data_IF_167706922778
#
_entry.id   IF_167706922778
#
_cell.length_a   1.000
_cell.length_b   1.000
_cell.length_c   1.000
_cell.angle_alpha   90.00
_cell.angle_beta   90.00
_cell.angle_gamma   90.00
#
_symmetry.space_group_name_H-M   'P 1'
#
loop_
_entity.id
_entity.type
_entity.pdbx_description
1 polymer ?
#
# COMPACT_ATOMS: atom_id res chain seq x y z
N UNK A 1 -40.43 -39.18 55.77
CA UNK A 1 -40.34 -37.81 55.55
C UNK A 1 -39.50 -36.98 56.76
N UNK A 2 -39.18 -37.35 58.28
CA UNK A 2 -37.59 -37.40 58.56
C UNK A 2 -36.41 -37.78 58.32
N UNK A 3 -36.46 -39.18 57.62
CA UNK A 3 -35.07 -39.45 57.39
C UNK A 3 -34.61 -38.73 56.26
N UNK A 4 -35.79 -37.81 55.32
CA UNK A 4 -35.14 -37.71 54.24
C UNK A 4 -34.81 -36.18 54.28
N UNK A 5 -35.46 -35.57 55.54
CA UNK A 5 -34.93 -33.96 55.99
C UNK A 5 -33.55 -34.05 56.80
N UNK A 6 -33.52 -35.30 57.57
CA UNK A 6 -31.96 -35.65 57.80
C UNK A 6 -30.62 -35.82 56.80
N UNK A 7 -31.20 -36.23 55.90
CA UNK A 7 -30.51 -36.42 54.59
C UNK A 7 -30.07 -35.37 53.88
N UNK A 8 -30.84 -34.53 53.70
CA UNK A 8 -30.84 -33.08 53.05
C UNK A 8 -29.92 -32.42 53.85
N UNK A 9 -30.58 -32.30 55.24
CA UNK A 9 -29.52 -31.30 55.93
C UNK A 9 -27.57 -31.69 56.02
N UNK A 10 -27.81 -32.92 56.08
CA UNK A 10 -26.79 -33.25 56.61
C UNK A 10 -25.79 -33.21 54.86
N UNK A 11 -26.09 -32.89 53.82
CA UNK A 11 -26.01 -32.56 52.65
C UNK A 11 -25.48 -31.45 51.88
N UNK A 12 -26.68 -30.20 52.74
CA UNK A 12 -26.61 -28.39 52.87
C UNK A 12 -25.31 -28.24 53.74
N UNK A 13 -24.99 -29.09 55.00
CA UNK A 13 -24.29 -28.37 55.81
C UNK A 13 -22.54 -29.12 55.01
N UNK A 14 -22.58 -30.14 54.53
CA UNK A 14 -21.56 -30.44 53.34
C UNK A 14 -20.98 -29.43 52.74
N UNK A 15 -21.91 -29.27 51.80
CA UNK A 15 -21.99 -28.21 50.83
C UNK A 15 -21.43 -26.78 51.05
N UNK A 16 -22.26 -26.54 52.41
CA UNK A 16 -21.97 -24.97 52.90
C UNK A 16 -20.21 -25.39 53.33
N UNK A 17 -19.72 -26.61 53.97
CA UNK A 17 -18.43 -26.31 54.86
C UNK A 17 -17.56 -26.81 53.33
N UNK A 18 -17.84 -27.52 52.55
CA UNK A 18 -16.96 -27.39 51.27
C UNK A 18 -16.87 -25.93 50.80
N UNK A 19 -18.04 -25.69 50.30
CA UNK A 19 -17.83 -24.01 49.56
C UNK A 19 -17.51 -23.26 50.06
N UNK A 20 -17.52 -22.72 51.38
CA UNK A 20 -16.78 -21.70 52.72
C UNK A 20 -15.38 -22.20 52.32
N UNK A 21 -15.02 -23.66 52.69
CA UNK A 21 -13.50 -24.27 52.35
C UNK A 21 -13.18 -23.75 50.82
N UNK A 22 -13.28 -24.11 50.02
CA UNK A 22 -12.77 -23.76 48.79
C UNK A 22 -12.81 -22.36 48.70
N UNK A 23 -14.07 -21.29 48.86
CA UNK A 23 -13.74 -20.29 48.87
C UNK A 23 -12.81 -19.40 49.49
N UNK A 24 -12.58 -19.99 51.10
CA UNK A 24 -11.47 -19.22 51.67
C UNK A 24 -10.18 -19.63 51.32
N UNK A 25 -10.01 -20.72 50.44
CA UNK A 25 -8.72 -21.44 50.14
C UNK A 25 -8.33 -20.68 48.79
N UNK A 26 -9.15 -20.45 47.86
CA UNK A 26 -9.17 -19.28 46.15
C UNK A 26 -8.71 -18.29 46.98
N UNK A 27 -9.60 -17.33 48.12
CA UNK A 27 -9.26 -16.06 48.59
C UNK A 27 -7.77 -15.81 48.83
N UNK A 28 -7.29 -17.05 50.10
CA UNK A 28 -5.96 -17.06 50.28
C UNK A 28 -4.80 -17.06 49.13
N UNK A 29 -5.18 -17.59 48.15
CA UNK A 29 -4.23 -18.26 47.19
C UNK A 29 -4.14 -17.53 45.79
N UNK A 30 -5.24 -16.61 45.63
CA UNK A 30 -5.54 -15.56 44.67
C UNK A 30 -4.05 -14.59 44.15
N UNK A 31 -3.60 -13.80 45.61
CA UNK A 31 -2.82 -13.11 45.89
C UNK A 31 -1.52 -13.48 45.49
N UNK A 32 -0.80 -15.39 46.13
CA UNK A 32 0.26 -15.71 45.49
C UNK A 32 0.67 -16.10 44.21
N UNK A 33 -0.63 -16.66 43.55
CA UNK A 33 -0.66 -17.01 42.64
C UNK A 33 -0.33 -16.13 41.64
N UNK A 34 -0.76 -14.74 41.87
CA UNK A 34 -0.83 -13.50 40.66
C UNK A 34 0.64 -12.85 41.18
N UNK A 35 1.05 -13.11 42.13
CA UNK A 35 2.14 -12.74 42.18
C UNK A 35 3.52 -13.48 42.04
N UNK A 36 3.25 -15.06 41.89
CA UNK A 36 4.08 -15.81 41.13
C UNK A 36 4.21 -15.74 39.71
N UNK A 37 2.53 -15.58 38.76
CA UNK A 37 2.45 -15.24 37.72
C UNK A 37 2.98 -13.58 37.22
N UNK A 38 3.37 -12.79 37.98
CA UNK A 38 4.00 -11.88 37.62
C UNK A 38 5.11 -11.95 37.29
N UNK A 39 5.94 -12.53 38.57
CA UNK A 39 7.34 -13.06 38.62
C UNK A 39 7.63 -13.71 37.46
N UNK A 40 7.41 -15.08 36.80
CA UNK A 40 7.45 -15.73 35.77
C UNK A 40 7.29 -14.70 34.34
N UNK A 41 6.29 -14.00 34.62
CA UNK A 41 5.85 -13.02 33.33
C UNK A 41 6.85 -12.04 33.14
N UNK A 42 7.72 -11.52 33.87
CA UNK A 42 8.67 -10.41 33.91
C UNK A 42 9.89 -11.11 33.55
N UNK A 43 10.43 -12.28 34.56
CA UNK A 43 11.34 -12.81 34.15
C UNK A 43 11.55 -13.70 32.90
N UNK A 44 10.23 -13.95 32.00
CA UNK A 44 10.49 -14.12 30.93
C UNK A 44 10.53 -13.48 29.72
N UNK A 45 9.93 -11.78 30.27
CA UNK A 45 10.34 -10.60 29.44
C UNK A 45 12.03 -10.06 29.60
N UNK A 46 12.53 -10.15 30.43
CA UNK A 46 13.81 -10.47 31.06
C UNK A 46 14.82 -11.65 30.02
N UNK A 47 14.67 -12.54 29.89
CA UNK A 47 15.19 -13.98 29.73
C UNK A 47 14.83 -13.73 28.13
N UNK A 48 14.31 -13.30 27.04
CA UNK A 48 14.46 -12.71 25.70
C UNK A 48 14.57 -11.74 25.45
N UNK A 49 15.06 -10.63 26.28
CA UNK A 49 15.23 -9.22 25.74
C UNK A 49 17.19 -9.20 25.66
N UNK A 50 17.59 -8.08 25.00
CA UNK A 50 19.04 -8.17 24.81
C UNK A 50 19.79 -8.18 26.46
N UNK A 51 20.38 -8.62 26.36
CA UNK A 51 21.51 -8.48 28.00
C UNK A 51 21.91 -7.22 28.11
N UNK A 52 22.20 -5.96 27.34
CA UNK A 52 22.09 -4.71 27.61
C UNK A 52 20.96 -3.82 28.22
N UNK A 53 20.00 -4.63 28.09
CA UNK A 53 18.86 -3.64 28.92
C UNK A 53 18.69 -3.75 30.25
N UNK A 54 18.44 -2.33 31.00
CA UNK A 54 18.85 -2.40 32.91
C UNK A 54 17.13 -2.14 33.09
N UNK A 55 16.36 -1.10 32.17
CA UNK A 55 15.47 -0.79 33.00
C UNK A 55 14.35 -1.30 31.39
N UNK A 56 12.82 -1.47 32.09
CA UNK A 56 12.16 -2.22 31.40
C UNK A 56 10.49 -1.35 31.49
N UNK A 57 10.39 -0.13 30.01
CA UNK A 57 8.87 0.69 30.46
C UNK A 57 7.47 -0.08 29.84
N UNK A 58 6.78 -0.22 30.38
CA UNK A 58 5.56 -1.05 29.97
C UNK A 58 5.05 0.04 28.45
N UNK A 59 4.41 -0.26 27.45
CA UNK A 59 3.58 -0.08 26.24
C UNK A 59 2.21 -0.03 26.48
N UNK A 60 1.70 1.20 26.26
CA UNK A 60 0.01 0.73 26.47
C UNK A 60 -0.84 0.87 25.51
N UNK A 61 -0.25 1.57 23.86
CA UNK A 61 -1.09 1.19 23.24
C UNK A 61 -0.38 0.12 22.49
N UNK A 62 -1.05 -0.55 22.65
CA UNK A 62 -1.09 -2.29 21.72
C UNK A 62 -1.66 -2.31 20.29
N UNK A 63 -1.24 -3.03 19.57
CA UNK A 63 -2.31 -3.81 18.40
C UNK A 63 -3.16 -4.85 18.81
N UNK A 64 -4.18 -5.44 18.03
CA UNK A 64 -4.73 -5.81 18.30
C UNK A 64 -4.28 -7.79 18.48
N UNK A 65 -4.58 -8.04 19.75
CA UNK A 65 -3.96 -9.27 19.49
C UNK A 65 -2.28 -9.44 20.50
N UNK A 66 -1.96 -8.17 20.54
CA UNK A 66 -1.16 -7.71 21.64
C UNK A 66 -1.73 -8.09 22.70
N UNK A 67 -1.02 -9.32 23.81
CA UNK A 67 -1.30 -8.86 25.42
C UNK A 67 -0.34 -8.11 26.30
N UNK A 68 0.65 -7.94 26.09
CA UNK A 68 1.45 -7.10 26.26
C UNK A 68 2.36 -6.80 25.52
N UNK A 69 3.40 -5.76 25.86
CA UNK A 69 4.51 -5.14 25.55
C UNK A 69 5.57 -4.26 26.45
N UNK A 70 6.83 -4.68 26.23
CA UNK A 70 7.96 -3.55 26.95
C UNK A 70 9.06 -2.92 26.43
N UNK A 71 9.53 -1.62 26.06
CA UNK A 71 10.62 -0.94 26.06
C UNK A 71 12.17 -1.67 27.08
N UNK A 72 13.05 -2.56 26.60
CA UNK A 72 14.03 -2.23 27.39
C UNK A 72 15.10 -1.02 26.77
N UNK A 73 15.21 -0.42 27.98
CA UNK A 73 16.14 0.83 28.30
C UNK A 73 17.44 0.62 28.95
N UNK A 74 18.27 1.37 28.15
CA UNK A 74 20.03 1.22 29.02
C UNK A 74 20.13 2.80 28.41
N UNK A 75 20.46 3.37 29.51
CA UNK A 75 20.84 5.09 29.83
C UNK A 75 20.03 5.55 29.72
N UNK A 76 18.58 5.56 29.39
CA UNK A 76 17.43 6.52 29.24
C UNK A 76 17.13 5.86 27.65
N UNK A 77 17.80 5.21 26.37
CA UNK A 77 17.72 5.15 25.86
C UNK A 77 16.64 3.33 24.87
N UNK A 78 16.13 3.15 24.25
CA UNK A 78 15.63 1.98 23.94
C UNK A 78 16.76 0.96 23.01
N UNK A 79 16.72 -0.06 23.79
CA UNK A 79 17.98 -1.04 23.46
C UNK A 79 17.11 -2.11 22.65
N UNK A 80 15.73 -2.05 22.76
CA UNK A 80 14.81 -3.46 21.82
C UNK A 80 13.90 -3.20 22.66
N UNK A 81 12.78 -4.55 22.32
CA UNK A 81 11.38 -4.89 22.43
C UNK A 81 11.12 -5.88 22.98
N UNK A 82 9.97 -6.80 23.39
CA UNK A 82 9.51 -7.51 23.76
C UNK A 82 8.12 -7.54 23.67
N UNK A 83 7.30 -8.41 23.51
CA UNK A 83 5.81 -8.71 23.19
C UNK A 83 5.15 -9.71 23.78
N UNK A 84 4.62 -9.94 24.31
CA UNK A 84 3.16 -11.02 24.46
C UNK A 84 2.22 -11.84 23.69
N UNK A 85 2.20 -12.01 22.94
CA UNK A 85 0.87 -12.66 22.02
C UNK A 85 0.64 -14.04 22.45
N UNK A 86 -0.48 -14.06 23.04
CA UNK A 86 -1.41 -15.69 23.01
C UNK A 86 -1.75 -15.99 21.79
N UNK A 87 -1.75 -17.41 21.60
CA UNK A 87 -2.31 -18.05 20.44
C UNK A 87 -2.89 -19.18 20.94
N UNK A 88 -3.83 -20.02 20.07
CA UNK A 88 -4.39 -21.32 20.16
C UNK A 88 -3.70 -22.47 20.22
N UNK A 89 -3.23 -23.03 21.04
CA UNK A 89 -1.95 -24.14 20.40
C UNK A 89 -3.40 -25.65 20.36
N UNK A 90 -3.08 -26.77 20.19
CA UNK A 90 -3.63 -28.27 20.29
C UNK A 90 -4.22 -28.64 21.85
N UNK A 91 -3.35 -28.56 22.64
CA UNK A 91 -3.90 -28.66 24.29
C UNK A 91 -4.49 -27.51 24.80
N UNK A 92 -4.23 -26.17 24.45
CA UNK A 92 -4.97 -25.10 24.64
C UNK A 92 -4.33 -23.22 24.07
N UNK A 93 -4.06 -22.72 24.86
CA UNK A 93 -3.82 -21.43 24.81
C UNK A 93 -2.34 -21.70 24.85
N UNK A 94 -1.47 -20.69 24.29
CA UNK A 94 0.09 -20.81 24.17
C UNK A 94 0.52 -19.23 24.56
N UNK A 95 0.94 -18.76 25.55
CA UNK A 95 1.86 -17.60 25.43
C UNK A 95 3.31 -17.72 25.01
N UNK A 96 3.47 -17.08 23.99
CA UNK A 96 4.41 -16.37 23.43
C UNK A 96 5.07 -15.19 23.40
N UNK A 97 6.42 -15.30 24.59
CA UNK A 97 6.84 -13.44 24.81
C UNK A 97 8.25 -14.06 23.47
N UNK A 98 8.15 -12.55 23.32
CA UNK A 98 9.67 -12.66 21.97
C UNK A 98 10.08 -11.24 21.99
N UNK A 99 11.43 -11.06 22.20
CA UNK A 99 12.04 -10.60 22.52
C UNK A 99 12.85 -10.01 21.26
N UNK A 100 13.04 -8.49 20.80
CA UNK A 100 13.57 -8.06 19.69
C UNK A 100 14.64 -7.02 19.66
N UNK A 101 15.71 -7.03 19.59
CA UNK A 101 16.73 -6.12 19.81
C UNK A 101 16.93 -4.42 18.47
N UNK A 102 17.29 -3.78 18.48
CA UNK A 102 17.04 -2.03 17.98
C UNK A 102 17.66 -2.40 16.36
N UNK A 103 17.92 -3.46 15.86
CA UNK A 103 17.80 -3.65 14.44
C UNK A 103 17.40 -4.69 13.75
N UNK A 104 15.80 -4.76 14.74
CA UNK A 104 14.75 -6.11 14.06
C UNK A 104 15.22 -7.23 14.20
N UNK A 105 16.47 -7.80 15.01
CA UNK A 105 16.30 -9.17 14.75
C UNK A 105 16.21 -9.75 16.37
N UNK A 106 15.38 -11.06 16.21
CA UNK A 106 15.44 -11.46 17.44
C UNK A 106 16.12 -12.19 18.31
N UNK A 107 15.94 -12.29 19.51
CA UNK A 107 16.84 -11.82 20.46
C UNK A 107 16.41 -13.00 21.36
N UNK A 108 15.70 -13.51 21.34
CA UNK A 108 14.92 -14.61 22.07
C UNK A 108 13.32 -14.88 22.18
N UNK A 109 13.12 -16.09 22.65
CA UNK A 109 11.13 -16.45 23.01
C UNK A 109 11.84 -17.45 24.02
N UNK A 110 10.61 -16.98 24.52
CA UNK A 110 9.98 -17.59 25.96
C UNK A 110 8.48 -18.22 25.53
N UNK A 111 8.30 -19.78 25.69
CA UNK A 111 6.85 -20.37 25.13
C UNK A 111 6.40 -20.50 26.59
N UNK A 112 4.93 -20.39 26.61
CA UNK A 112 4.19 -21.13 28.18
C UNK A 112 2.86 -20.66 28.64
N UNK A 113 3.42 -19.75 29.49
CA UNK A 113 1.53 -19.45 30.17
C UNK A 113 0.88 -20.26 31.40
N UNK A 114 0.00 -19.90 31.93
CA UNK A 114 -0.57 -20.74 33.20
C UNK A 114 -1.48 -21.24 32.19
N UNK A 115 -2.53 -21.53 31.34
CA UNK A 115 -3.40 -22.23 30.38
C UNK A 115 -3.00 -23.13 29.27
N UNK A 116 -1.25 -23.18 29.66
CA UNK A 116 0.00 -24.22 28.35
C UNK A 116 -0.49 -25.60 29.31
N UNK A 117 -1.36 -26.22 27.89
CA UNK A 117 -1.84 -27.42 28.53
C UNK A 117 -1.23 -28.53 27.07
N UNK A 118 -0.46 -28.50 26.35
CA UNK A 118 0.16 -29.40 25.20
C UNK A 118 0.68 -30.65 25.96
N UNK A 119 0.44 -31.66 25.13
CA UNK A 119 0.87 -32.85 25.20
C UNK A 119 2.02 -33.36 25.60
N UNK A 120 2.77 -33.56 26.96
CA UNK A 120 3.85 -34.03 27.26
C UNK A 120 5.09 -34.50 26.18
N UNK A 121 5.49 -34.24 26.29
CA UNK A 121 6.83 -35.33 24.89
C UNK A 121 6.60 -34.41 23.64
N UNK A 122 5.30 -34.42 23.20
CA UNK A 122 5.01 -33.72 22.09
C UNK A 122 5.07 -32.42 22.10
N UNK A 123 3.94 -31.60 21.72
CA UNK A 123 3.48 -29.86 22.04
C UNK A 123 4.26 -29.49 23.14
N UNK A 124 4.70 -29.83 24.58
CA UNK A 124 5.54 -29.36 25.17
C UNK A 124 6.92 -29.13 25.12
N UNK A 125 7.50 -29.50 24.09
CA UNK A 125 8.43 -29.50 24.02
C UNK A 125 9.30 -27.93 22.58
N UNK A 126 7.69 -27.46 22.95
CA UNK A 126 7.95 -26.32 21.86
C UNK A 126 8.77 -25.34 23.26
N UNK A 127 8.96 -25.48 24.41
CA UNK A 127 9.52 -24.99 25.87
C UNK A 127 10.92 -25.11 25.57
N UNK A 128 11.56 -26.56 24.93
CA UNK A 128 12.56 -26.67 25.51
C UNK A 128 13.67 -25.74 24.43
N UNK A 129 14.96 -25.51 25.15
CA UNK A 129 15.91 -25.37 24.08
C UNK A 129 16.04 -25.22 22.46
N UNK A 130 16.12 -26.57 22.50
CA UNK A 130 16.34 -26.96 21.07
C UNK A 130 15.00 -26.55 20.17
N UNK A 131 14.50 -26.06 20.35
CA UNK A 131 13.01 -25.30 19.97
C UNK A 131 13.37 -23.76 19.88
N UNK A 132 13.40 -23.25 20.90
CA UNK A 132 13.70 -22.09 21.29
C UNK A 132 14.53 -21.26 20.71
N UNK A 133 15.95 -22.22 20.57
CA UNK A 133 16.77 -21.37 20.39
C UNK A 133 16.83 -21.16 18.56
N UNK A 134 16.39 -21.78 18.18
CA UNK A 134 16.59 -22.04 16.38
C UNK A 134 15.43 -20.47 16.31
N UNK A 135 15.13 -19.43 17.07
CA UNK A 135 14.72 -18.16 16.59
C UNK A 135 15.91 -17.09 16.53
N UNK A 136 16.48 -17.24 17.54
CA UNK A 136 17.81 -16.38 18.46
C UNK A 136 18.83 -15.84 16.57
N UNK A 137 19.03 -14.72 16.85
CA UNK A 137 19.86 -13.96 15.63
C UNK A 137 18.94 -14.17 14.02
N UNK A 138 17.73 -14.43 14.06
CA UNK A 138 16.99 -14.01 12.95
C UNK A 138 15.93 -13.07 12.91
N UNK A 139 15.95 -12.62 11.54
CA UNK A 139 14.66 -11.69 11.33
C UNK A 139 13.44 -12.51 11.44
N UNK A 140 12.40 -11.70 11.69
CA UNK A 140 11.13 -12.27 11.17
C UNK A 140 10.56 -11.54 9.73
N UNK A 141 9.99 -12.04 9.04
CA UNK A 141 9.31 -13.39 9.38
C UNK A 141 9.54 -14.75 9.22
N UNK A 142 9.77 -15.40 10.26
CA UNK A 142 10.58 -16.90 10.26
C UNK A 142 8.83 -17.83 9.82
N UNK A 143 9.61 -19.02 9.00
CA UNK A 143 8.89 -19.88 8.16
C UNK A 143 9.12 -21.18 8.99
N UNK A 144 8.05 -21.93 9.64
CA UNK A 144 8.42 -23.36 9.76
C UNK A 144 8.46 -24.29 8.59
N UNK A 145 9.58 -25.24 9.10
CA UNK A 145 9.95 -26.00 7.79
C UNK A 145 11.11 -25.74 7.29
N UNK A 146 11.44 -23.87 7.12
CA UNK A 146 12.46 -23.61 6.48
C UNK A 146 13.14 -22.94 7.28
N UNK A 147 12.77 -21.72 8.32
CA UNK A 147 13.79 -21.19 8.84
C UNK A 147 13.97 -22.31 10.58
N UNK A 148 12.53 -22.72 10.90
CA UNK A 148 13.22 -23.05 11.62
C UNK A 148 11.92 -24.61 11.98
N UNK A 149 12.64 -25.47 12.46
CA UNK A 149 12.35 -27.02 12.38
C UNK A 149 11.35 -27.24 13.37
N UNK A 150 10.08 -28.09 12.87
CA UNK A 150 9.01 -28.10 14.12
C UNK A 150 9.70 -29.45 14.59
N UNK A 151 8.37 -29.35 15.45
CA UNK A 151 8.54 -30.64 16.06
C UNK A 151 7.90 -31.84 15.80
N UNK A 152 8.46 -33.00 15.29
CA UNK A 152 8.19 -33.80 14.87
C UNK A 152 6.57 -35.00 16.01
N UNK A 153 5.43 -34.36 15.50
CA UNK A 153 4.21 -35.29 16.00
C UNK A 153 3.43 -34.27 16.66
N UNK A 154 3.98 -32.97 16.39
CA UNK A 154 3.43 -31.73 17.28
C UNK A 154 3.48 -30.23 16.24
N UNK A 155 2.98 -30.44 14.80
CA UNK A 155 2.82 -29.05 13.87
C UNK A 155 1.81 -28.04 14.11
N UNK A 156 0.78 -28.37 14.97
CA UNK A 156 0.28 -27.49 15.09
C UNK A 156 0.78 -26.57 16.62
N UNK A 157 1.28 -27.32 17.31
CA UNK A 157 1.63 -25.96 18.62
C UNK A 157 3.10 -25.25 18.09
N UNK A 158 3.94 -26.26 16.98
CA UNK A 158 4.87 -25.75 16.32
C UNK A 158 4.37 -24.12 14.93
N UNK A 159 3.66 -24.42 14.82
CA UNK A 159 3.13 -23.44 13.66
C UNK A 159 2.05 -22.65 14.44
N UNK A 160 1.25 -22.26 15.63
CA UNK A 160 1.34 -21.26 16.61
C UNK A 160 2.08 -20.81 17.11
N UNK A 161 3.04 -21.57 17.71
CA UNK A 161 4.53 -20.72 18.07
C UNK A 161 5.25 -19.50 16.83
N UNK A 162 5.35 -20.26 16.25
CA UNK A 162 5.85 -19.79 15.04
C UNK A 162 4.82 -17.94 14.49
N UNK A 163 3.77 -18.26 14.11
CA UNK A 163 2.84 -17.31 14.01
C UNK A 163 2.75 -16.70 15.04
N UNK A 164 2.70 -16.80 16.69
CA UNK A 164 2.82 -15.67 17.71
C UNK A 164 4.38 -15.01 17.52
N UNK A 165 5.63 -15.21 17.22
CA UNK A 165 6.29 -14.59 17.14
C UNK A 165 6.45 -13.75 15.74
N UNK A 166 5.98 -14.06 14.77
CA UNK A 166 6.01 -13.41 13.91
C UNK A 166 4.95 -12.29 14.05
N UNK A 167 4.16 -12.34 14.43
CA UNK A 167 2.64 -11.41 14.84
C UNK A 167 3.75 -10.26 15.74
N UNK A 168 4.40 -11.08 17.07
CA UNK A 168 5.15 -10.17 17.97
C UNK A 168 5.86 -9.25 17.42
N UNK A 169 6.79 -9.52 16.65
CA UNK A 169 7.44 -8.89 15.48
C UNK A 169 7.29 -7.59 14.80
N UNK A 170 6.28 -7.99 13.94
CA UNK A 170 5.32 -7.20 13.08
C UNK A 170 5.00 -5.90 14.01
N UNK A 171 4.42 -6.18 15.51
CA UNK A 171 4.23 -4.82 16.03
C UNK A 171 5.64 -4.01 16.60
N UNK A 172 6.07 -5.27 17.17
CA UNK A 172 7.60 -4.49 17.78
C UNK A 172 8.24 -3.75 16.83
N UNK A 173 7.89 -3.92 15.23
CA UNK A 173 9.36 -3.25 14.66
C UNK A 173 8.84 -1.91 14.09
N UNK A 174 6.88 -1.95 14.20
CA UNK A 174 6.22 -1.07 13.70
C UNK A 174 6.81 -0.09 14.71
N UNK A 175 6.85 -0.22 16.32
CA UNK A 175 7.54 0.60 17.01
C UNK A 175 8.99 0.99 17.11
N UNK A 176 9.75 0.01 16.47
CA UNK A 176 11.37 1.23 15.91
C UNK A 176 10.74 1.77 14.19
N UNK A 177 10.41 1.98 13.94
CA UNK A 177 10.27 2.53 12.63
C UNK A 177 10.42 1.18 12.01
N UNK A 178 11.43 0.51 12.03
CA UNK A 178 11.70 -0.55 10.55
C UNK A 178 10.09 -1.35 10.26
N UNK A 179 10.05 -1.23 8.99
CA UNK A 179 8.99 -1.93 8.15
C UNK A 179 9.31 -3.43 8.37
N UNK A 180 8.74 -3.98 9.08
CA UNK A 180 9.37 -5.60 9.07
C UNK A 180 8.19 -5.61 7.41
N UNK A 181 8.93 -6.51 6.54
CA UNK A 181 8.27 -7.19 5.51
C UNK A 181 7.46 -8.54 6.13
N UNK A 182 5.91 -8.04 5.94
CA UNK A 182 4.80 -9.22 6.27
C UNK A 182 5.61 -10.47 5.41
N UNK A 183 5.34 -11.78 5.73
CA UNK A 183 5.42 -13.16 4.91
C UNK A 183 4.82 -13.07 3.69
N UNK A 184 3.74 -12.23 3.47
CA UNK A 184 2.71 -12.07 2.52
C UNK A 184 3.98 -11.08 1.58
N UNK A 185 4.17 -10.26 1.76
CA UNK A 185 5.08 -9.30 0.98
C UNK A 185 6.30 -10.20 0.51
N UNK A 186 6.98 -10.72 1.38
CA UNK A 186 7.97 -11.54 0.67
C UNK A 186 7.55 -12.59 -0.08
N UNK A 187 6.65 -13.15 -0.32
CA UNK A 187 6.17 -14.39 -1.41
C UNK A 187 5.43 -13.15 -2.23
N UNK A 188 5.24 -12.16 -2.38
CA UNK A 188 4.80 -11.40 -3.39
C UNK A 188 6.14 -11.00 -4.48
N UNK A 189 7.29 -10.54 -3.89
CA UNK A 189 8.47 -10.68 -4.18
C UNK A 189 9.11 -11.62 -5.18
N UNK A 190 9.07 -13.11 -4.52
CA UNK A 190 9.30 -14.21 -4.72
C UNK A 190 8.71 -14.42 -6.19
N UNK A 191 7.03 -14.12 -6.16
CA UNK A 191 5.90 -14.31 -6.82
C UNK A 191 6.92 -13.60 -8.17
N UNK A 192 7.19 -12.48 -8.22
CA UNK A 192 7.33 -11.43 -9.56
C UNK A 192 8.83 -11.81 -10.48
N UNK A 193 10.02 -12.26 -9.14
CA UNK A 193 11.06 -12.41 -9.84
C UNK A 193 11.67 -13.64 -9.24
N UNK A 194 10.88 -14.93 -10.13
CA UNK A 194 11.03 -16.28 -9.84
C UNK A 194 12.37 -16.64 -9.73
N UNK A 195 13.48 -16.00 -10.44
CA UNK A 195 14.81 -16.23 -10.69
C UNK A 195 16.09 -15.84 -9.62
N UNK A 196 15.80 -15.41 -8.53
CA UNK A 196 16.22 -14.90 -7.59
C UNK A 196 15.86 -15.98 -6.71
N UNK A 197 17.02 -16.24 -5.87
CA UNK A 197 16.62 -17.18 -4.10
C UNK A 197 16.78 -15.92 -2.97
N UNK A 198 17.43 -14.56 -3.63
CA UNK A 198 17.86 -14.15 -1.91
C UNK A 198 17.53 -12.61 -2.53
N UNK A 199 16.89 -11.81 -1.62
CA UNK A 199 16.19 -10.44 -2.00
C UNK A 199 16.95 -9.44 -1.02
N UNK A 200 17.40 -8.34 -0.95
CA UNK A 200 17.70 -7.81 -0.92
C UNK A 200 17.28 -5.95 -1.06
N UNK A 201 16.95 -5.23 0.31
CA UNK A 201 16.13 -3.98 -0.02
C UNK A 201 17.11 -2.97 -1.11
N UNK A 202 16.64 -2.28 -1.80
CA UNK A 202 17.02 -1.00 -2.51
C UNK A 202 16.46 0.06 -2.45
N UNK A 203 17.04 1.21 -2.71
CA UNK A 203 16.97 2.53 -2.30
C UNK A 203 15.65 2.66 -2.72
N UNK A 204 14.53 3.49 -2.24
CA UNK A 204 13.08 3.80 -2.99
C UNK A 204 13.19 5.39 -3.73
N UNK A 205 12.64 5.56 -4.43
CA UNK A 205 12.25 7.37 -4.64
C UNK A 205 10.60 7.22 -4.47
N UNK A 206 10.14 8.86 -4.53
CA UNK A 206 8.85 9.46 -4.29
C UNK A 206 8.09 8.53 -5.36
N UNK A 207 6.81 7.79 -4.56
CA UNK A 207 6.18 7.11 -5.58
C UNK A 207 5.98 5.79 -5.24
N UNK A 208 7.57 5.66 -4.72
CA UNK A 208 7.67 3.80 -4.76
C UNK A 208 7.64 3.12 -3.16
N UNK A 209 6.75 2.48 -3.05
CA UNK A 209 6.25 2.12 -1.71
C UNK A 209 7.95 1.23 -1.01
N UNK A 210 8.10 0.23 -1.99
CA UNK A 210 9.46 -0.86 -1.44
C UNK A 210 9.69 -1.38 -2.98
N UNK A 211 11.26 -1.09 -2.34
CA UNK A 211 12.38 -1.73 -3.43
C UNK A 211 13.11 -3.01 -3.36
N UNK A 212 13.63 -4.02 -4.00
CA UNK A 212 14.24 -5.40 -3.53
C UNK A 212 15.33 -5.17 -4.89
N UNK A 213 16.32 -5.39 -4.59
CA UNK A 213 17.45 -6.40 -5.71
C UNK A 213 17.07 -8.08 -5.04
N UNK A 214 16.59 -8.38 -6.38
CA UNK A 214 16.96 -10.33 -6.52
C UNK A 214 18.57 -10.70 -6.67
N UNK A 215 18.67 -11.31 -5.74
CA UNK A 215 20.07 -12.19 -6.13
C UNK A 215 19.77 -14.08 -6.24
N UNK A 216 21.07 -14.25 -7.35
CA UNK A 216 21.00 -15.70 -7.89
C UNK A 216 22.60 -16.18 -7.70
N UNK A 217 22.67 -17.28 -6.73
CA UNK A 217 24.71 -16.97 -6.26
C UNK A 217 25.46 -16.03 -6.11
N UNK A 218 24.97 -14.93 -4.94
CA UNK A 218 25.86 -13.83 -4.87
C UNK A 218 25.22 -12.36 -5.66
N UNK A 219 24.88 -12.75 -7.08
CA UNK A 219 24.81 -11.89 -7.83
C UNK A 219 23.32 -11.58 -8.30
N UNK A 220 22.68 -9.79 -8.36
CA UNK A 220 21.35 -9.51 -8.94
C UNK A 220 21.33 -10.39 -10.61
N UNK A 221 19.95 -10.58 -10.16
CA UNK A 221 19.77 -11.32 -11.54
C UNK A 221 17.96 -10.76 -11.79
N UNK A 222 17.87 -9.63 -11.10
CA UNK A 222 16.94 -8.75 -11.57
C UNK A 222 16.46 -7.72 -10.31
N UNK A 223 15.54 -7.08 -10.24
CA UNK A 223 14.54 -6.17 -9.34
C UNK A 223 13.51 -6.32 -9.23
N UNK A 224 12.63 -5.89 -8.25
CA UNK A 224 11.48 -5.85 -7.96
C UNK A 224 10.77 -4.26 -7.27
N UNK A 225 9.67 -4.08 -7.36
CA UNK A 225 9.31 -2.73 -6.53
C UNK A 225 7.80 -2.74 -7.19
N UNK A 226 7.32 -2.38 -5.31
CA UNK A 226 5.51 -2.16 -4.86
C UNK A 226 5.47 -0.23 -5.40
N UNK A 227 4.42 -0.80 -5.89
CA UNK A 227 3.57 1.13 -6.03
C UNK A 227 1.97 0.94 -5.45
N UNK A 228 1.80 1.95 -4.74
CA UNK A 228 0.44 1.98 -4.64
C UNK A 228 -0.28 2.94 -5.54
N UNK A 229 -1.18 2.90 -6.15
CA UNK A 229 -2.12 3.19 -7.23
C UNK A 229 -3.43 3.19 -6.61
N UNK A 230 -4.27 4.47 -6.87
CA UNK A 230 -6.19 4.55 -6.52
C UNK A 230 -6.84 3.46 -7.45
N UNK A 231 -7.23 2.71 -6.91
CA UNK A 231 -8.29 1.43 -8.00
C UNK A 231 -10.06 2.30 -7.48
N UNK A 232 -10.82 1.61 -8.16
CA UNK A 232 -12.11 2.27 -8.10
C UNK A 232 -12.59 1.87 -6.62
N UNK A 233 -12.45 1.28 -5.98
CA UNK A 233 -12.83 0.40 -4.88
C UNK A 233 -12.04 0.85 -3.51
N UNK A 234 -10.91 1.16 -3.56
CA UNK A 234 -9.47 1.70 -2.79
C UNK A 234 -8.06 1.51 -3.47
N UNK A 235 -7.63 1.88 -2.60
CA UNK A 235 -5.54 1.38 -3.08
C UNK A 235 -5.72 0.30 -3.62
N UNK A 236 -5.00 0.16 -4.44
CA UNK A 236 -4.33 -1.22 -5.34
C UNK A 236 -2.63 -1.26 -5.25
N UNK A 237 -2.29 -1.86 -4.60
CA UNK A 237 -0.49 -2.45 -4.51
C UNK A 237 -0.44 -3.13 -5.71
N UNK A 238 0.37 -2.61 -6.44
CA UNK A 238 1.46 -3.20 -7.76
C UNK A 238 2.90 -3.94 -7.12
N UNK A 239 3.03 -4.84 -7.40
CA UNK A 239 4.52 -5.56 -7.12
C UNK A 239 4.26 -5.95 -8.55
N UNK A 240 5.74 -5.58 -9.31
CA UNK A 240 6.41 -5.94 -10.00
C UNK A 240 7.90 -6.21 -9.92
N UNK A 241 8.30 -7.32 -10.57
CA UNK A 241 9.53 -8.19 -11.06
C UNK A 241 10.23 -7.76 -12.47
N UNK A 242 11.81 -7.34 -12.92
CA UNK A 242 11.90 -6.91 -13.23
C UNK A 242 13.66 -7.62 -13.64
N UNK A 243 13.74 -8.68 -15.16
CA UNK A 243 15.22 -9.45 -15.04
C UNK A 243 16.12 -7.80 -15.82
N UNK A 244 17.23 -8.70 -15.27
CA UNK A 244 18.55 -6.95 -15.62
C UNK A 244 18.48 -6.65 -17.06
N UNK A 245 17.69 -7.51 -17.97
CA UNK A 245 17.46 -6.96 -19.14
C UNK A 245 16.39 -5.71 -19.84
N UNK A 246 15.11 -4.93 -18.73
CA UNK A 246 14.19 -4.69 -18.75
C UNK A 246 12.68 -5.27 -19.15
N UNK A 247 12.95 -6.35 -19.25
CA UNK A 247 12.10 -7.14 -19.28
C UNK A 247 10.83 -8.08 -17.76
N UNK A 248 9.65 -7.39 -18.20
CA UNK A 248 9.08 -7.82 -16.94
C UNK A 248 8.83 -9.15 -16.90
N UNK A 249 9.24 -10.12 -15.27
CA UNK A 249 9.21 -11.09 -15.03
C UNK A 249 7.88 -11.39 -14.63
N UNK A 250 7.16 -10.78 -13.73
CA UNK A 250 6.01 -11.27 -13.23
C UNK A 250 5.50 -9.74 -12.76
N UNK A 251 4.23 -9.71 -12.48
CA UNK A 251 3.30 -8.53 -11.97
C UNK A 251 2.33 -9.53 -10.58
N UNK A 252 2.17 -8.77 -9.39
CA UNK A 252 1.50 -9.10 -8.34
C UNK A 252 0.21 -8.03 -8.30
N UNK A 253 -0.83 -8.02 -8.06
CA UNK A 253 -1.61 -6.89 -7.79
C UNK A 253 -2.25 -7.54 -6.47
N UNK A 254 -2.70 -6.31 -5.65
CA UNK A 254 -3.30 -6.71 -4.26
C UNK A 254 -2.26 -6.43 -3.23
N UNK A 255 -3.51 -5.51 -2.23
CA UNK A 255 -2.83 -5.47 -0.73
C UNK A 255 -3.75 -5.05 0.34
N UNK A 256 -3.23 -4.89 1.60
CA UNK A 256 -4.45 -4.75 2.73
C UNK A 256 -5.64 -3.80 2.23
N UNK A 257 -5.26 -2.70 1.68
CA UNK A 257 -6.52 -1.87 1.49
C UNK A 257 -7.24 -1.90 0.30
N UNK A 258 -6.91 -3.17 -0.77
CA UNK A 258 -7.59 -3.37 -1.68
C UNK A 258 -8.86 -3.79 -1.80
N UNK A 259 -9.83 -2.96 -2.13
CA UNK A 259 -11.36 -2.91 -2.22
C UNK A 259 -12.15 -3.43 -3.40
N UNK A 260 -11.62 -3.67 -4.38
CA UNK A 260 -12.05 -3.47 -5.89
C UNK A 260 -13.37 -4.41 -6.08
N UNK A 261 -14.35 -4.36 -6.97
CA UNK A 261 -15.99 -5.21 -6.81
C UNK A 261 -15.47 -6.03 -7.42
N UNK A 262 -15.98 -7.53 -6.27
CA UNK A 262 -16.03 -8.47 -6.69
C UNK A 262 -16.59 -9.36 -8.00
N UNK A 263 -15.80 -10.43 -8.89
CA UNK A 263 -15.96 -10.43 -10.37
C UNK A 263 -15.71 -9.91 -10.99
N UNK A 264 -15.41 -8.24 -10.93
CA UNK A 264 -15.30 -7.17 -11.74
C UNK A 264 -13.80 -6.57 -11.47
N UNK A 265 -13.62 -5.77 -11.00
CA UNK A 265 -12.01 -5.22 -10.96
C UNK A 265 -11.20 -5.96 -10.02
N UNK A 266 -11.65 -6.79 -8.77
CA UNK A 266 -11.19 -7.77 -8.19
C UNK A 266 -10.49 -8.59 -9.49
N UNK A 267 -10.80 -9.22 -10.79
CA UNK A 267 -10.21 -9.65 -11.37
C UNK A 267 -9.18 -9.41 -12.05
N UNK A 268 -8.33 -7.60 -11.89
CA UNK A 268 -7.00 -7.76 -11.91
C UNK A 268 -5.86 -8.20 -11.37
N UNK A 269 -6.20 -9.12 -10.15
CA UNK A 269 -5.45 -10.12 -9.60
C UNK A 269 -5.48 -11.30 -9.95
N UNK A 270 -6.22 -11.84 -11.05
CA UNK A 270 -6.03 -13.29 -11.83
C UNK A 270 -5.20 -13.10 -12.80
N UNK A 271 -4.46 -14.69 -12.77
CA UNK A 271 -3.43 -14.44 -13.89
C UNK A 271 -3.51 -14.83 -15.37
N UNK A 272 -4.96 -14.91 -15.52
CA UNK A 272 -5.42 -14.09 -16.77
C UNK A 272 -5.17 -12.53 -17.50
N UNK A 273 -5.23 -11.49 -15.46
CA UNK A 273 -5.09 -10.31 -16.48
C UNK A 273 -3.11 -10.13 -16.06
N UNK A 274 -3.02 -10.42 -15.28
CA UNK A 274 -1.40 -10.31 -14.71
C UNK A 274 -0.39 -11.11 -15.44
N UNK A 275 -0.81 -12.38 -16.33
CA UNK A 275 0.34 -12.95 -17.15
C UNK A 275 0.21 -11.62 -18.46
N UNK A 276 -0.57 -11.21 -18.73
CA UNK A 276 -0.26 -10.57 -19.74
C UNK A 276 1.12 -9.21 -19.93
N UNK A 277 1.53 -9.06 -18.82
CA UNK A 277 2.41 -7.81 -18.48
C UNK A 277 4.04 -9.06 -18.80
N UNK A 278 3.19 -10.19 -18.38
CA UNK A 278 5.29 -10.65 -18.73
C UNK A 278 5.73 -10.78 -19.48
N UNK A 279 6.87 -11.02 -19.95
CA UNK A 279 8.16 -10.86 -20.96
C UNK A 279 8.16 -9.34 -22.00
N UNK A 280 6.91 -8.75 -21.45
CA UNK A 280 7.17 -7.11 -22.18
C UNK A 280 7.83 -6.53 -20.96
N UNK A 281 8.20 -5.15 -21.76
CA UNK A 281 8.71 -3.96 -21.72
C UNK A 281 7.77 -2.80 -21.10
N UNK A 282 8.09 -2.02 -19.87
CA UNK A 282 7.25 -0.62 -20.08
C UNK A 282 7.99 0.26 -21.05
N UNK A 283 7.05 0.89 -20.87
CA UNK A 283 5.68 1.54 -21.06
C UNK A 283 4.49 0.52 -21.32
N UNK A 284 3.55 0.16 -21.34
CA UNK A 284 2.67 -0.76 -21.71
C UNK A 284 1.18 -0.23 -21.74
N UNK A 285 0.61 -0.31 -23.07
CA UNK A 285 -0.69 0.68 -22.69
C UNK A 285 -1.98 -0.54 -23.18
N UNK A 286 -2.73 0.57 -22.30
CA UNK A 286 -3.93 -0.29 -22.04
C UNK A 286 -5.10 -0.48 -23.02
N UNK A 287 -5.93 -1.87 -23.92
CA UNK A 287 -6.22 -2.30 -25.01
C UNK A 287 -5.22 -2.18 -26.06
N UNK A 288 -4.00 -1.61 -26.27
CA UNK A 288 -3.11 -2.44 -27.19
C UNK A 288 -1.88 -3.13 -26.76
N UNK A 289 -1.63 -3.02 -25.56
CA UNK A 289 -0.47 -4.16 -25.40
C UNK A 289 -1.15 -5.20 -23.75
N UNK A 290 -2.25 -4.50 -23.13
CA UNK A 290 -2.84 -5.10 -22.24
C UNK A 290 -4.52 -5.79 -22.02
N UNK A 291 -4.92 -5.98 -22.47
CA UNK A 291 -6.30 -6.14 -22.54
C UNK A 291 -7.02 -5.68 -21.16
N UNK A 292 -7.58 -4.72 -21.46
CA UNK A 292 -8.51 -4.09 -20.24
C UNK A 292 -9.80 -5.26 -19.73
N UNK A 293 -10.30 -5.65 -18.69
CA UNK A 293 -11.54 -6.13 -18.16
C UNK A 293 -12.71 -5.47 -18.48
N UNK A 294 -13.57 -6.23 -18.84
CA UNK A 294 -14.90 -5.76 -19.58
C UNK A 294 -15.64 -5.45 -18.11
N UNK A 295 -15.93 -3.96 -18.24
CA UNK A 295 -16.75 -3.62 -16.96
C UNK A 295 -15.85 -2.84 -15.73
N UNK A 296 -14.75 -3.47 -16.18
CA UNK A 296 -13.99 -2.79 -15.02
C UNK A 296 -12.33 -2.00 -15.53
N UNK A 297 -13.06 -0.87 -16.31
CA UNK A 297 -11.85 0.06 -17.06
C UNK A 297 -10.64 0.72 -16.30
N UNK A 298 -11.64 1.25 -14.65
CA UNK A 298 -10.46 1.95 -13.81
C UNK A 298 -9.40 1.10 -13.11
N UNK A 299 -10.18 -0.30 -12.80
CA UNK A 299 -8.94 -1.24 -11.93
C UNK A 299 -8.25 -1.11 -12.98
N UNK A 300 -8.31 -1.40 -14.50
CA UNK A 300 -7.09 -2.13 -15.35
C UNK A 300 -6.65 -1.21 -15.31
N UNK A 301 -6.86 -0.02 -15.84
CA UNK A 301 -6.10 1.56 -15.81
C UNK A 301 -5.06 1.95 -14.60
N UNK A 302 -5.50 1.24 -13.49
CA UNK A 302 -4.72 1.43 -12.05
C UNK A 302 -3.66 0.69 -12.05
N UNK A 303 -3.81 -1.13 -12.61
CA UNK A 303 -2.77 -1.86 -12.64
C UNK A 303 -2.14 -1.34 -13.58
N UNK A 304 -2.57 -0.83 -15.19
CA UNK A 304 -1.14 -0.52 -15.53
C UNK A 304 -0.27 0.56 -15.38
N UNK A 305 -0.78 1.37 -14.88
CA UNK A 305 -0.36 2.98 -14.36
C UNK A 305 0.65 2.13 -12.79
N UNK A 306 0.45 1.45 -12.46
CA UNK A 306 1.49 1.26 -11.16
C UNK A 306 2.47 -0.34 -12.38
N UNK A 307 2.21 -0.58 -13.00
CA UNK A 307 3.28 -1.74 -13.65
C UNK A 307 3.98 -0.61 -14.13
N UNK A 308 3.63 0.59 -15.08
CA UNK A 308 4.41 1.59 -16.08
C UNK A 308 5.49 2.65 -14.86
N UNK A 309 4.77 3.05 -13.54
CA UNK A 309 5.41 3.66 -12.92
C UNK A 309 6.25 2.74 -11.88
N UNK A 310 6.03 1.13 -11.82
CA UNK A 310 7.17 0.59 -10.98
C UNK A 310 8.11 0.34 -11.94
N UNK A 311 7.62 0.06 -13.19
CA UNK A 311 9.03 -0.60 -14.59
C UNK A 311 9.80 0.55 -14.75
N UNK A 312 9.29 2.22 -14.31
CA UNK A 312 9.92 3.24 -14.84
C UNK A 312 11.27 3.31 -13.36
N UNK A 313 11.09 3.35 -12.91
CA UNK A 313 11.69 3.06 -11.14
C UNK A 313 13.05 2.29 -11.58
N UNK A 314 12.41 0.45 -11.71
CA UNK A 314 13.43 -0.27 -11.71
C UNK A 314 14.19 -0.20 -13.07
N UNK A 315 14.19 0.31 -14.00
CA UNK A 315 14.70 0.59 -15.56
C UNK A 315 15.91 1.63 -14.85
N UNK A 316 15.65 2.44 -14.29
CA UNK A 316 16.48 3.49 -13.72
C UNK A 316 18.20 2.87 -12.68
N UNK A 317 17.46 1.39 -12.00
CA UNK A 317 18.18 0.66 -10.80
C UNK A 317 19.03 -0.26 -12.09
N UNK A 318 18.54 -0.68 -12.78
CA UNK A 318 19.61 -1.07 -13.67
C UNK A 318 20.47 -0.96 -14.79
N UNK A 319 20.25 0.83 -14.53
CA UNK A 319 21.49 1.40 -15.41
C UNK A 319 20.39 1.57 -16.91
N UNK A 320 19.60 1.16 -17.26
CA UNK A 320 18.79 1.26 -18.21
C UNK A 320 18.33 2.59 -18.33
N UNK A 321 19.76 3.40 -19.21
CA UNK A 321 19.01 4.82 -20.10
C UNK A 321 17.41 4.06 -20.15
N UNK A 322 15.89 5.27 -19.29
CA UNK A 322 14.91 4.87 -20.17
C UNK A 322 15.06 5.93 -21.40
N UNK A 323 14.63 5.05 -22.37
CA UNK A 323 14.01 5.75 -23.86
C UNK A 323 13.79 6.88 -23.01
N UNK A 324 14.50 8.23 -23.27
CA UNK A 324 14.05 9.65 -23.26
C UNK A 324 12.72 9.56 -23.05
N UNK A 325 11.76 10.10 -22.24
CA UNK A 325 10.81 10.52 -22.89
C UNK A 325 10.97 12.07 -23.80
N UNK A 326 11.07 11.88 -24.85
CA UNK A 326 11.35 13.36 -24.98
C UNK A 326 10.55 14.48 -24.38
N UNK A 327 11.56 15.56 -23.92
CA UNK A 327 11.25 16.04 -22.66
C UNK A 327 9.58 16.22 -23.01
N UNK A 328 8.83 16.50 -22.47
CA UNK A 328 7.55 17.49 -22.09
C UNK A 328 8.31 18.57 -21.58
N UNK A 329 8.80 19.50 -22.35
CA UNK A 329 8.91 21.00 -22.34
C UNK A 329 7.83 20.70 -21.47
N UNK A 330 7.38 20.89 -20.42
CA UNK A 330 6.15 21.97 -19.60
C UNK A 330 5.88 23.33 -20.23
N UNK A 331 5.86 23.18 -21.59
CA UNK A 331 5.53 24.20 -22.51
C UNK A 331 4.08 24.65 -21.73
N UNK A 332 4.15 25.52 -21.17
CA UNK A 332 3.23 25.92 -20.35
C UNK A 332 1.84 26.79 -20.81
N UNK A 333 0.65 26.11 -20.68
CA UNK A 333 -0.66 25.71 -21.01
C UNK A 333 -0.95 26.86 -22.24
N UNK A 334 -0.27 27.88 -21.77
CA UNK A 334 -0.96 29.16 -22.67
C UNK A 334 0.03 29.11 -23.77
N UNK A 335 1.39 28.74 -23.60
CA UNK A 335 2.45 28.46 -24.52
C UNK A 335 1.92 27.34 -25.59
N UNK A 336 1.69 26.52 -25.37
CA UNK A 336 0.97 25.08 -25.96
C UNK A 336 -0.27 25.39 -27.19
N UNK A 337 -0.97 26.32 -26.74
CA UNK A 337 -2.05 26.78 -27.35
C UNK A 337 -2.11 27.59 -28.23
N UNK A 338 -0.34 28.69 -28.07
CA UNK A 338 -0.57 30.29 -28.51
C UNK A 338 -0.40 29.65 -30.21
N UNK A 339 -0.83 30.98 -31.19
CA UNK A 339 -0.20 30.58 -32.58
C UNK A 339 1.42 30.12 -32.47
N UNK A 340 2.13 29.20 -33.90
CA UNK A 340 2.81 29.35 -33.34
C UNK A 340 4.03 30.42 -33.67
N UNK A 341 3.45 31.17 -34.84
CA UNK A 341 3.64 32.56 -34.56
C UNK A 341 4.37 33.31 -33.63
N UNK A 342 3.66 33.03 -32.44
CA UNK A 342 3.92 34.11 -31.39
C UNK A 342 5.68 34.16 -30.89
N UNK A 343 6.76 34.68 -30.67
CA UNK A 343 7.89 35.11 -30.27
C UNK A 343 8.14 35.43 -28.92
N UNK A 344 6.96 36.36 -27.83
CA UNK A 344 6.82 36.38 -27.00
C UNK A 344 5.05 36.60 -26.83
N UNK A 345 4.81 36.07 -24.84
CA UNK A 345 3.68 35.66 -24.45
C UNK A 345 3.43 36.65 -23.38
N UNK A 346 2.62 37.74 -23.09
CA UNK A 346 2.13 38.96 -22.12
C UNK A 346 0.87 38.08 -21.55
N UNK A 347 0.79 38.13 -20.19
CA UNK A 347 -0.31 38.29 -19.89
C UNK A 347 -1.19 39.66 -19.62
N UNK A 348 -2.76 39.50 -20.22
CA UNK A 348 -3.02 40.59 -19.99
C UNK A 348 -4.56 40.64 -19.15
N UNK A 349 -5.67 41.53 -18.89
CA UNK A 349 -6.72 41.98 -17.89
C UNK A 349 -7.34 40.58 -18.47
N UNK A 350 -7.73 39.85 -17.47
CA UNK A 350 -9.03 38.84 -17.78
C UNK A 350 -10.31 39.30 -17.17
N UNK A 351 -11.47 39.13 -17.72
CA UNK A 351 -12.87 39.45 -17.89
C UNK A 351 -13.17 38.34 -16.60
N UNK A 352 -14.27 38.58 -15.97
CA UNK A 352 -15.18 38.02 -14.91
C UNK A 352 -15.66 36.45 -15.71
N UNK A 353 -15.13 35.53 -14.81
CA UNK A 353 -15.36 34.35 -15.23
C UNK A 353 -13.81 33.77 -16.07
N UNK A 354 -13.10 34.21 -16.55
CA UNK A 354 -12.05 34.29 -16.94
C UNK A 354 -10.60 33.98 -15.79
N UNK A 355 -9.75 32.68 -15.79
CA UNK A 355 -8.90 32.75 -15.23
C UNK A 355 -7.89 33.74 -15.15
N UNK A 356 -7.29 33.31 -16.08
CA UNK A 356 -6.42 34.04 -16.80
C UNK A 356 -6.53 34.12 -18.20
N UNK A 357 -5.58 35.35 -18.74
CA UNK A 357 -5.71 35.82 -20.49
C UNK A 357 -3.90 36.27 -20.97
N UNK A 358 -3.56 35.59 -22.03
CA UNK A 358 -2.27 36.48 -22.77
C UNK A 358 -2.49 36.90 -24.16
N UNK A 359 -1.28 37.61 -24.59
CA UNK A 359 -1.40 37.95 -25.73
C UNK A 359 -0.36 38.00 -26.64
N UNK A 360 -0.29 36.96 -27.65
CA UNK A 360 1.19 36.35 -27.96
C UNK A 360 1.32 37.50 -28.73
N UNK A 361 2.84 37.84 -29.07
CA UNK A 361 3.18 38.68 -29.77
C UNK A 361 4.32 38.49 -30.82
N UNK A 362 4.57 38.82 -32.25
CA UNK A 362 5.91 38.60 -32.90
C UNK A 362 5.80 40.36 -33.41
N UNK A 363 7.08 40.62 -33.49
CA UNK A 363 7.99 41.31 -33.76
C UNK A 363 7.46 42.99 -32.66
N UNK A 364 6.59 42.59 -31.68
CA UNK A 364 5.66 43.77 -31.05
C UNK A 364 4.52 43.47 -31.11
N UNK A 365 4.04 43.07 -32.72
CA UNK A 365 2.39 42.93 -33.25
C UNK A 365 1.88 41.98 -32.68
N UNK A 366 0.70 41.88 -32.30
CA UNK A 366 -0.30 40.41 -31.45
C UNK A 366 -0.62 39.76 -32.68
N UNK A 367 -0.56 38.43 -32.54
CA UNK A 367 -1.03 37.67 -33.46
C UNK A 367 -1.60 36.66 -32.93
N UNK A 368 -2.11 36.41 -31.65
CA UNK A 368 -2.76 35.53 -31.05
C UNK A 368 -3.70 35.85 -29.72
N UNK A 369 -4.31 35.04 -29.15
CA UNK A 369 -4.82 34.93 -27.58
C UNK A 369 -5.11 34.10 -26.97
N UNK A 370 -5.03 33.49 -25.83
CA UNK A 370 -4.75 32.25 -25.06
C UNK A 370 -5.86 32.60 -23.69
N UNK A 371 -6.14 32.20 -23.29
CA UNK A 371 -7.60 32.10 -22.02
C UNK A 371 -7.36 30.98 -21.65
N UNK A 372 -7.56 31.08 -20.19
CA UNK A 372 -7.70 29.99 -19.04
C UNK A 372 -9.18 30.13 -18.80
N UNK A 373 -9.81 29.00 -18.32
CA UNK A 373 -11.46 28.86 -17.74
C UNK A 373 -11.42 28.09 -16.65
N UNK A 374 -11.87 27.55 -16.12
CA UNK A 374 -12.16 26.93 -14.83
C UNK A 374 -13.46 26.58 -15.06
N UNK A 375 -14.36 25.82 -15.01
CA UNK A 375 -15.57 25.15 -14.72
C UNK A 375 -15.54 24.17 -14.31
N UNK A 376 -16.87 23.91 -13.75
CA UNK A 376 -16.84 22.43 -12.27
C UNK A 376 -17.16 21.39 -13.87
N UNK A 377 -16.50 20.23 -13.49
CA UNK A 377 -16.72 19.11 -14.31
C UNK A 377 -17.58 18.27 -13.51
N UNK A 378 -17.06 16.85 -13.49
CA UNK A 378 -18.47 15.52 -12.97
C UNK A 378 -17.00 15.49 -11.44
N UNK A 379 -16.21 15.13 -11.50
CA UNK A 379 -15.36 14.98 -10.62
C UNK A 379 -14.47 15.91 -9.64
N UNK A 380 -13.98 16.74 -10.59
CA UNK A 380 -13.46 18.10 -9.87
C UNK A 380 -13.77 18.99 -10.85
N UNK A 381 -12.85 20.64 -10.64
CA UNK A 381 -12.93 21.41 -11.80
C UNK A 381 -12.41 21.23 -12.73
N UNK A 382 -12.36 21.63 -14.22
CA UNK A 382 -11.89 21.57 -15.35
C UNK A 382 -11.12 22.63 -15.61
N UNK A 383 -10.20 23.05 -15.50
CA UNK A 383 -9.54 23.99 -16.32
C UNK A 383 -8.93 23.19 -17.83
N UNK A 384 -9.17 24.33 -18.45
CA UNK A 384 -8.69 24.24 -20.25
C UNK A 384 -8.57 25.92 -20.47
N UNK A 385 -6.90 25.71 -21.00
CA UNK A 385 -6.70 26.88 -21.47
C UNK A 385 -7.05 26.48 -22.83
N UNK A 386 -7.38 28.04 -23.63
CA UNK A 386 -7.06 27.98 -25.07
C UNK A 386 -7.10 29.37 -25.96
N UNK A 387 -6.53 28.69 -27.06
CA UNK A 387 -5.46 29.73 -28.01
C UNK A 387 -6.42 30.08 -29.40
N UNK A 388 -6.17 31.18 -29.68
CA UNK A 388 -6.88 32.16 -31.34
C UNK A 388 -5.62 32.61 -31.82
N UNK A 389 -6.07 32.61 -32.98
CA UNK A 389 -5.23 33.58 -33.63
C UNK A 389 -6.38 34.79 -33.85
N UNK A 390 -5.85 35.72 -34.44
CA UNK A 390 -6.52 36.94 -35.38
C UNK A 390 -7.73 36.55 -35.91
N UNK A 391 -8.48 35.74 -36.56
CA UNK A 391 -9.51 35.20 -37.29
C UNK A 391 -10.39 35.03 -36.13
N UNK A 392 -10.13 34.31 -35.02
CA UNK A 392 -10.96 33.77 -34.19
C UNK A 392 -11.41 32.46 -34.70
N UNK A 393 -9.80 31.38 -34.99
CA UNK A 393 -10.01 30.32 -34.92
C UNK A 393 -9.15 29.78 -33.97
N UNK A 394 -9.60 28.42 -34.10
CA UNK A 394 -8.79 28.12 -32.64
C UNK A 394 -7.40 26.99 -33.13
N UNK A 395 -6.58 27.98 -32.30
CA UNK A 395 -5.28 27.50 -32.23
C UNK A 395 -4.87 26.21 -31.70
N UNK A 396 -5.47 25.60 -30.09
CA UNK A 396 -5.05 24.87 -29.33
C UNK A 396 -5.91 24.44 -28.42
N UNK A 397 -6.06 23.47 -27.55
CA UNK A 397 -6.80 23.80 -26.10
C UNK A 397 -5.83 22.64 -25.27
N UNK A 398 -5.84 22.95 -23.81
CA UNK A 398 -5.33 22.09 -23.26
C UNK A 398 -6.06 21.86 -22.05
N UNK A 399 -6.52 20.87 -21.54
CA UNK A 399 -6.98 20.71 -20.62
C UNK A 399 -6.71 19.96 -19.24
N UNK A 400 -6.74 19.89 -18.26
CA UNK A 400 -6.14 19.89 -16.93
C UNK A 400 -5.64 20.95 -15.88
N UNK A 401 -5.35 20.98 -14.69
CA UNK A 401 -5.14 21.72 -13.62
C UNK A 401 -4.95 20.98 -12.71
N UNK A 402 -4.38 21.82 -10.94
CA UNK A 402 -4.06 20.74 -9.96
C UNK A 402 -5.29 20.15 -9.07
N UNK A 403 -6.72 20.62 -9.58
CA UNK A 403 -7.62 20.19 -8.91
C UNK A 403 -8.76 19.02 -10.04
N UNK A 404 -8.17 19.20 -10.97
CA UNK A 404 -8.68 17.77 -12.56
C UNK A 404 -8.76 16.67 -11.77
N UNK A 405 -10.25 16.01 -11.34
CA UNK A 405 -10.38 14.76 -10.93
C UNK A 405 -11.43 14.12 -11.24
N UNK A 406 -11.51 14.36 -12.78
CA UNK A 406 -12.43 13.86 -13.48
C UNK A 406 -11.67 12.29 -13.53
N UNK A 407 -12.91 11.03 -13.59
CA UNK A 407 -12.65 9.90 -13.94
C UNK A 407 -11.63 9.07 -14.35
N UNK A 408 -10.45 8.84 -14.09
CA UNK A 408 -9.61 8.24 -15.01
C UNK A 408 -10.16 6.94 -16.04
N UNK A 409 -9.83 7.17 -17.35
CA UNK A 409 -10.36 6.27 -18.47
C UNK A 409 -11.57 6.66 -18.86
N UNK A 410 -12.45 7.55 -17.88
CA UNK A 410 -13.74 8.32 -18.73
C UNK A 410 -13.67 9.59 -18.70
N UNK A 411 -13.80 10.23 -17.98
CA UNK A 411 -13.61 11.82 -18.01
C UNK A 411 -12.35 12.45 -18.39
N UNK A 412 -11.32 12.51 -18.02
CA UNK A 412 -10.08 12.39 -18.03
C UNK A 412 -9.40 11.89 -19.55
N UNK A 413 -10.18 11.33 -20.10
CA UNK A 413 -9.80 11.39 -21.95
C UNK A 413 -10.41 12.49 -22.79
N UNK A 414 -10.99 13.61 -21.96
CA UNK A 414 -11.11 15.14 -22.68
C UNK A 414 -9.62 15.40 -22.87
N UNK A 415 -8.90 15.03 -22.08
CA UNK A 415 -7.29 15.55 -22.12
C UNK A 415 -6.45 14.93 -23.56
N UNK A 416 -7.30 13.65 -24.09
CA UNK A 416 -6.41 13.17 -25.17
C UNK A 416 -6.98 13.86 -26.47
N UNK A 417 -5.48 13.62 -27.60
CA UNK A 417 -5.55 14.11 -28.67
C UNK A 417 -6.85 14.04 -29.18
N UNK A 418 -7.26 13.11 -29.20
CA UNK A 418 -8.47 12.39 -29.81
C UNK A 418 -9.94 13.19 -29.63
N UNK A 419 -9.76 13.94 -28.49
CA UNK A 419 -10.84 15.01 -28.69
C UNK A 419 -10.82 16.21 -28.44
N UNK A 420 -9.03 16.50 -27.74
CA UNK A 420 -8.70 18.60 -28.44
C UNK A 420 -8.35 18.71 -29.86
N UNK A 421 -7.98 17.72 -30.54
CA UNK A 421 -7.31 17.92 -31.98
C UNK A 421 -8.90 18.19 -32.72
N UNK A 422 -10.06 17.79 -31.91
CA UNK A 422 -11.28 18.18 -32.39
C UNK A 422 -11.59 19.64 -33.30
N UNK A 423 -10.98 20.23 -31.99
CA UNK A 423 -11.31 21.79 -31.64
C UNK A 423 -10.37 23.02 -32.60
N UNK A 424 -9.03 22.22 -33.24
CA UNK A 424 -8.58 23.18 -33.90
C UNK A 424 -9.22 23.84 -34.94
N UNK A 425 -8.56 24.77 -35.66
CA UNK A 425 -9.32 25.34 -36.47
C UNK A 425 -10.86 25.86 -36.84
N UNK A 426 -11.64 25.63 -35.46
CA UNK A 426 -12.83 25.89 -35.47
C UNK A 426 -12.98 27.59 -35.14
N UNK A 427 -14.12 27.55 -35.14
CA UNK A 427 -14.32 28.94 -34.71
C UNK A 427 -15.46 29.10 -33.48
N UNK A 428 -15.46 29.27 -32.20
CA UNK A 428 -16.35 29.22 -30.93
C UNK A 428 -18.00 30.26 -32.07
N UNK A 429 -18.83 29.86 -31.17
CA UNK A 429 -19.02 29.05 -30.44
C UNK A 429 -19.38 27.66 -30.90
N UNK A 430 -18.90 26.59 -30.58
CA UNK A 430 -18.98 24.90 -30.80
C UNK A 430 -19.97 24.42 -30.17
N UNK A 431 -20.89 23.36 -30.52
CA UNK A 431 -21.68 22.17 -29.81
C UNK A 431 -21.21 20.69 -29.51
N UNK A 432 -21.22 20.30 -28.78
CA UNK A 432 -20.98 18.73 -28.18
C UNK A 432 -22.31 18.07 -28.93
N UNK A 433 -21.57 16.84 -29.57
CA UNK A 433 -22.89 16.24 -30.59
C UNK A 433 -23.50 16.97 -32.04
N UNK A 434 -22.41 17.89 -32.28
CA UNK A 434 -22.28 18.95 -33.88
C UNK A 434 -21.12 19.01 -34.20
N UNK A 435 -20.34 19.24 -33.33
CA UNK A 435 -19.28 20.03 -33.94
C UNK A 435 -17.65 19.54 -32.93
N UNK A 436 -18.01 18.96 -32.11
CA UNK A 436 -17.11 18.12 -31.20
C UNK A 436 -17.80 16.64 -31.00
N UNK A 437 -17.18 15.61 -30.99
CA UNK A 437 -17.72 14.40 -30.50
C UNK A 437 -17.37 14.09 -29.35
N UNK A 438 -18.50 13.96 -28.31
CA UNK A 438 -18.31 13.36 -27.05
C UNK A 438 -17.60 12.67 -26.78
N UNK A 439 -16.71 12.62 -25.54
CA UNK A 439 -16.24 11.27 -24.92
C UNK A 439 -17.14 9.89 -24.36
N UNK A 440 -16.75 8.62 -24.72
CA UNK A 440 -18.03 8.11 -24.64
C UNK A 440 -18.27 7.91 -23.25
N UNK A 441 -19.24 7.81 -23.00
CA UNK A 441 -19.50 8.03 -21.44
C UNK A 441 -19.11 9.16 -19.80
N UNK A 442 -18.79 10.15 -21.24
CA UNK A 442 -18.06 11.30 -19.91
C UNK A 442 -18.82 12.39 -20.79
N UNK A 443 -19.61 12.56 -20.78
CA UNK A 443 -20.66 13.61 -21.71
C UNK A 443 -20.33 14.67 -20.40
N UNK A 444 -20.51 15.11 -19.40
CA UNK A 444 -20.57 15.90 -18.17
C UNK A 444 -18.97 16.53 -18.11
N UNK A 445 -17.95 15.59 -18.61
CA UNK A 445 -16.73 16.42 -18.51
C UNK A 445 -16.58 16.77 -19.86
N UNK A 446 -17.15 16.06 -21.15
CA UNK A 446 -17.17 16.68 -22.35
C UNK A 446 -17.66 18.28 -22.54
N UNK A 447 -19.04 18.13 -22.02
CA UNK A 447 -19.46 19.47 -21.99
C UNK A 447 -18.89 20.55 -21.22
N UNK A 448 -18.33 20.20 -20.01
CA UNK A 448 -17.34 20.83 -19.16
C UNK A 448 -16.30 21.46 -19.82
N UNK A 449 -15.59 20.73 -21.07
CA UNK A 449 -14.46 21.36 -22.11
C UNK A 449 -15.16 22.24 -22.66
N UNK A 450 -16.03 21.73 -23.27
CA UNK A 450 -17.11 23.19 -24.63
C UNK A 450 -17.68 24.22 -23.97
N UNK A 451 -18.21 24.21 -22.70
CA UNK A 451 -18.18 25.48 -22.27
C UNK A 451 -17.03 26.64 -22.00
N UNK A 452 -16.20 25.92 -21.64
CA UNK A 452 -14.57 26.35 -21.09
C UNK A 452 -14.40 26.99 -22.06
N UNK A 453 -14.23 26.40 -23.32
CA UNK A 453 -13.66 26.79 -24.84
C UNK A 453 -14.74 27.98 -25.26
N UNK A 454 -15.78 28.19 -25.56
CA UNK A 454 -17.15 28.88 -25.91
C UNK A 454 -16.82 30.06 -24.90
N UNK A 455 -16.34 29.99 -23.54
CA UNK A 455 -15.95 31.30 -22.72
C UNK A 455 -15.18 31.95 -23.19
N UNK A 456 -13.96 30.84 -23.17
CA UNK A 456 -12.85 31.73 -23.35
C UNK A 456 -12.62 32.49 -24.59
N UNK A 457 -13.29 31.98 -26.26
CA UNK A 457 -13.52 32.22 -27.47
C UNK A 457 -14.01 33.86 -27.24
N UNK A 458 -15.63 33.77 -26.49
CA UNK A 458 -15.86 34.89 -26.66
C UNK A 458 -15.40 35.75 -26.43
N UNK A 459 -14.62 35.76 -25.03
CA UNK A 459 -13.50 36.92 -24.05
C UNK A 459 -12.65 37.09 -25.50
N UNK A 460 -11.83 36.50 -25.75
CA UNK A 460 -10.84 36.92 -26.75
C UNK A 460 -11.57 37.13 -28.22
N UNK A 461 -11.99 36.81 -28.44
CA UNK A 461 -13.00 37.61 -29.77
C UNK A 461 -13.41 39.08 -29.50
N UNK A 462 -13.82 39.14 -28.00
CA UNK A 462 -14.03 41.13 -27.80
C UNK A 462 -12.42 41.90 -28.18
N UNK A 463 -11.18 41.13 -28.20
CA UNK A 463 -10.33 41.56 -28.01
C UNK A 463 -9.42 41.56 -29.50
N UNK A 464 -10.08 41.48 -30.42
CA UNK A 464 -9.72 41.20 -31.96
C UNK A 464 -10.17 42.39 -32.26
N UNK A 465 -9.33 43.55 -32.77
CA UNK A 465 -9.98 44.80 -33.47
C UNK A 465 -10.65 44.33 -35.04
#
# INVERSE_FOLDING_TARGET
MRKAWDMIWRLTLICIVAGLSLGVTNEFTKEPIAKQNMMKENAAFLAVMTPDAADFNEITELAEGIDKAVAGMKDGQAVGYAAQVTVQGYGGPIQVVTGMDANGVITGISVGGPDFKETSGLGSKTKEPEFTDQFKSKAAPVKLGTDIQGISGATISSAAVVSAVNKACEFMSGLLGIAVETPAEIEAYKAVLPGAVDFEEAETAEGVDLAFAGKKDGAAVGYSAQVTVQGYGGPVEVTVGMDMTGSITGVSIGGPGFNETAGLGAKIQEPAFTDQFKAKTAPVALGTDIDAITGATVSSTAAVTGVNTACKFLAGLIGLETQPEEPEVQVEPHVAVMTPDAAEIEEIEAAEGIDKAFAGKKDGAVVGYAAQVTVAGYGGPVEVTVGIDLTGAITGIVVGGDQFAETPGLGAKVKEPGFTEQFKTKVAPVSLGSDIDAVTSATVSSTAVVKAVNAACEFMAGLID
#
